data_IF_386502885912
#
_entry.id   IF_386502885912
#
_cell.length_a   1.000
_cell.length_b   1.000
_cell.length_c   1.000
_cell.angle_alpha   90.00
_cell.angle_beta   90.00
_cell.angle_gamma   90.00
#
_symmetry.space_group_name_H-M   'P 1'
#
loop_
_entity.id
_entity.type
_entity.pdbx_description
1 polymer ?
#
# COMPACT_ATOMS: atom_id res chain seq x y z
N UNK A 1 -1.76 -19.05 -19.32
CA UNK A 1 -1.49 -18.69 -17.40
C UNK A 1 -2.39 -18.01 -17.05
N UNK A 2 -3.50 -18.31 -16.10
CA UNK A 2 -4.27 -17.22 -15.67
C UNK A 2 -3.36 -16.06 -14.32
N UNK A 3 -3.85 -14.73 -14.69
CA UNK A 3 -3.57 -13.83 -13.90
C UNK A 3 -4.36 -13.88 -13.27
N UNK A 4 -3.83 -14.76 -11.81
CA UNK A 4 -4.43 -14.61 -11.16
C UNK A 4 -4.41 -13.15 -9.74
N UNK A 5 -5.05 -12.41 -9.81
CA UNK A 5 -5.25 -11.06 -9.37
C UNK A 5 -4.48 -11.72 -7.57
N UNK A 6 -3.60 -10.64 -7.43
CA UNK A 6 -2.81 -11.05 -5.86
C UNK A 6 -3.97 -10.25 -5.52
N UNK A 7 -3.96 -10.59 -4.13
CA UNK A 7 -4.75 -9.65 -2.81
C UNK A 7 -3.68 -8.72 -2.43
N UNK A 8 -3.89 -7.83 -1.76
CA UNK A 8 -3.25 -7.51 -0.75
C UNK A 8 -2.15 -7.57 0.29
N UNK A 9 -2.74 -8.44 0.88
CA UNK A 9 -2.14 -9.38 1.77
C UNK A 9 -0.69 -10.27 1.02
N UNK A 10 -1.46 -10.90 -0.23
CA UNK A 10 -0.44 -12.01 -0.90
C UNK A 10 0.87 -11.24 -1.67
N UNK A 11 0.41 -9.81 -2.21
CA UNK A 11 1.60 -9.31 -2.83
C UNK A 11 2.59 -9.08 -1.79
N UNK A 12 2.28 -8.38 -0.75
CA UNK A 12 3.53 -7.89 0.39
C UNK A 12 3.82 -9.33 0.83
N UNK A 13 2.79 -10.43 1.32
CA UNK A 13 3.60 -11.50 1.95
C UNK A 13 4.56 -11.79 0.71
N UNK A 14 4.41 -11.87 -0.62
CA UNK A 14 5.60 -12.38 -1.37
C UNK A 14 6.51 -11.37 -1.95
N UNK A 15 6.33 -10.29 -1.61
CA UNK A 15 7.25 -9.20 -1.88
C UNK A 15 8.31 -9.34 -0.28
N UNK A 16 7.83 -9.37 1.03
CA UNK A 16 8.52 -9.80 1.69
C UNK A 16 9.96 -11.15 2.07
N UNK A 17 9.12 -12.08 1.44
CA UNK A 17 9.34 -13.39 1.52
C UNK A 17 10.95 -13.66 1.29
N UNK A 18 11.91 -12.49 0.20
CA UNK A 18 13.39 -13.12 -0.50
C UNK A 18 14.01 -11.41 0.35
N UNK A 19 13.27 -10.93 1.19
CA UNK A 19 14.26 -9.95 1.77
C UNK A 19 14.13 -9.60 3.42
N UNK A 20 15.40 -9.30 3.73
CA UNK A 20 16.33 -8.99 5.09
C UNK A 20 15.85 -7.61 5.70
N UNK A 21 16.01 -6.78 4.86
CA UNK A 21 15.75 -5.27 4.99
C UNK A 21 14.36 -4.87 4.61
N UNK A 22 13.57 -5.22 4.26
CA UNK A 22 12.08 -4.85 3.63
C UNK A 22 11.94 -3.14 3.75
N UNK A 23 11.93 -2.25 2.43
CA UNK A 23 11.62 -1.17 2.50
C UNK A 23 10.02 -0.47 2.46
N UNK A 24 9.57 -0.15 2.89
CA UNK A 24 8.20 0.72 2.44
C UNK A 24 8.15 0.59 1.45
N UNK A 25 6.54 0.58 0.86
CA UNK A 25 5.70 0.58 -0.26
C UNK A 25 4.89 1.45 -0.53
N UNK A 26 4.53 1.56 -1.64
CA UNK A 26 3.11 2.59 -2.53
C UNK A 26 3.07 1.44 -3.35
N UNK A 27 1.81 0.60 -3.44
CA UNK A 27 1.07 -0.23 -4.18
C UNK A 27 -0.28 0.67 -4.78
N UNK A 28 -0.36 0.42 -6.22
CA UNK A 28 -1.40 0.76 -7.38
C UNK A 28 -0.68 2.20 -7.74
N UNK A 29 0.22 2.81 -7.48
CA UNK A 29 0.68 3.70 -8.60
C UNK A 29 0.44 4.06 -9.74
N UNK A 30 0.36 3.26 -10.37
CA UNK A 30 -0.17 3.27 -11.82
C UNK A 30 -1.60 3.00 -11.97
N UNK A 31 -2.93 3.53 -10.52
CA UNK A 31 -4.18 3.34 -10.56
C UNK A 31 -4.22 1.55 -11.01
N UNK A 32 -3.38 0.50 -10.95
CA UNK A 32 -3.67 -0.95 -11.37
C UNK A 32 -4.38 -1.84 -9.73
N UNK A 33 -4.73 -0.71 -8.80
CA UNK A 33 -5.42 -1.44 -7.41
C UNK A 33 -6.47 -0.48 -7.21
N UNK A 34 -7.36 -1.88 -6.66
CA UNK A 34 -9.11 -0.95 -7.12
C UNK A 34 -9.82 -1.62 -5.48
N UNK A 35 -10.09 -0.83 -4.73
CA UNK A 35 -11.04 -1.63 -3.20
C UNK A 35 -12.14 -1.09 -3.85
N UNK A 36 -13.47 -2.10 -3.68
CA UNK A 36 -14.42 -2.11 -3.91
C UNK A 36 -15.33 -1.25 -5.21
N UNK A 37 -14.08 -1.29 -6.62
CA UNK A 37 -13.99 -1.00 -7.78
C UNK A 37 -13.95 0.39 -7.96
N UNK A 38 -13.59 0.83 -6.49
CA UNK A 38 -12.80 1.94 -7.07
C UNK A 38 -10.87 2.39 -7.50
N UNK A 39 -10.37 3.15 -8.06
CA UNK A 39 -8.86 3.14 -8.17
C UNK A 39 -8.64 3.49 -6.43
N UNK A 40 -7.48 3.11 -6.35
CA UNK A 40 -7.03 3.36 -4.68
C UNK A 40 -5.47 3.39 -4.84
N UNK A 41 -4.98 3.73 -3.90
CA UNK A 41 -3.39 3.69 -3.43
C UNK A 41 -3.26 3.02 -1.95
N UNK A 42 -2.51 1.87 -1.88
CA UNK A 42 -2.27 1.83 -0.74
C UNK A 42 -0.88 1.72 -0.36
N UNK A 43 -0.48 2.39 0.90
CA UNK A 43 0.76 2.48 1.62
C UNK A 43 1.15 1.36 2.58
N UNK A 44 2.07 1.16 2.30
CA UNK A 44 2.44 -0.36 3.06
C UNK A 44 4.00 0.16 3.96
N UNK A 45 3.69 -0.30 5.66
CA UNK A 45 5.27 -0.70 5.90
C UNK A 45 5.64 -1.49 7.28
N UNK A 46 6.64 -1.77 7.46
CA UNK A 46 6.87 -3.06 8.29
C UNK A 46 6.92 -2.60 10.07
N UNK A 47 6.87 -1.45 10.14
CA UNK A 47 6.35 -0.85 11.33
C UNK A 47 5.65 0.01 11.59
N UNK A 48 5.06 0.54 12.54
CA UNK A 48 4.41 1.46 13.14
C UNK A 48 4.71 2.96 12.92
N UNK A 49 5.96 3.38 13.56
CA UNK A 49 6.77 4.41 12.86
C UNK A 49 6.62 4.97 11.10
N UNK A 50 7.50 3.78 10.67
CA UNK A 50 7.53 4.38 9.19
C UNK A 50 6.47 4.55 8.52
N UNK A 51 5.04 3.87 8.73
CA UNK A 51 3.53 3.78 7.92
C UNK A 51 3.29 5.34 8.85
N UNK A 52 3.41 5.50 9.82
CA UNK A 52 2.90 7.23 10.53
C UNK A 52 3.44 8.97 9.50
N UNK A 53 4.69 8.53 9.67
CA UNK A 53 6.42 8.82 8.76
C UNK A 53 5.35 9.14 7.18
N UNK A 54 5.25 7.93 6.58
CA UNK A 54 4.77 7.87 5.22
C UNK A 54 3.29 8.15 4.40
N UNK A 55 2.31 7.95 5.83
CA UNK A 55 1.28 8.11 5.70
C UNK A 55 1.16 9.94 5.54
N UNK A 56 2.15 10.35 6.77
CA UNK A 56 1.98 11.90 6.86
C UNK A 56 2.98 12.95 5.47
N UNK A 57 4.00 11.98 4.62
CA UNK A 57 4.48 12.59 3.86
C UNK A 57 3.39 12.70 2.40
N UNK A 58 2.62 11.56 2.60
CA UNK A 58 1.76 11.84 1.35
C UNK A 58 0.37 12.63 1.59
N UNK A 59 0.49 13.24 2.83
CA UNK A 59 -0.67 13.96 3.09
C UNK A 59 -1.96 13.69 3.30
N UNK A 60 -2.24 12.55 4.02
CA UNK A 60 -3.16 11.03 4.26
C UNK A 60 -3.38 10.98 6.01
N UNK A 61 -3.41 12.20 6.59
CA UNK A 61 -2.99 11.73 8.01
C UNK A 61 -3.91 11.37 8.75
N UNK A 62 -5.33 11.51 8.30
CA UNK A 62 -6.59 11.13 8.47
C UNK A 62 -7.16 9.86 8.10
N UNK A 63 -6.26 9.17 7.16
CA UNK A 63 -6.79 8.30 6.78
C UNK A 63 -6.08 7.18 8.56
N UNK A 64 -7.05 5.87 8.80
CA UNK A 64 -6.79 5.07 9.55
C UNK A 64 -5.65 4.11 9.61
N UNK A 65 -4.45 4.13 9.83
CA UNK A 65 -3.83 2.79 10.16
C UNK A 65 -4.05 1.84 10.54
N UNK A 66 -3.84 0.45 9.21
CA UNK A 66 -4.17 -0.64 9.74
C UNK A 66 -3.06 -1.67 10.01
N UNK A 67 -3.14 -2.64 11.16
CA UNK A 67 -2.74 -3.34 11.63
C UNK A 67 -3.20 -4.63 10.53
N UNK A 68 -2.28 -4.92 9.97
CA UNK A 68 -2.45 -6.47 9.32
C UNK A 68 -1.78 -7.61 9.91
N UNK A 69 -2.58 -8.73 9.72
CA UNK A 69 -1.68 -9.99 9.65
C UNK A 69 -1.90 -10.90 8.77
N UNK A 70 -1.21 -11.73 8.12
CA UNK A 70 -1.05 -12.30 7.30
C UNK A 70 0.15 -13.70 7.10
N UNK A 71 -0.52 -15.37 7.34
CA UNK A 71 0.57 -16.44 7.78
C UNK A 71 1.21 -15.70 8.85
N UNK A 72 2.38 -15.99 8.39
CA UNK A 72 3.96 -15.59 9.36
C UNK A 72 3.97 -13.83 9.59
N UNK A 73 3.62 -13.10 9.04
CA UNK A 73 4.08 -11.52 8.91
C UNK A 73 2.91 -10.76 9.58
N UNK A 74 3.61 -9.35 9.72
CA UNK A 74 2.53 -8.49 10.07
C UNK A 74 3.02 -7.27 9.57
N UNK A 75 2.02 -6.35 9.01
CA UNK A 75 2.39 -5.02 8.49
C UNK A 75 1.48 -4.10 8.65
N UNK A 76 1.74 -2.70 8.19
CA UNK A 76 0.71 -1.72 8.61
C UNK A 76 0.39 -0.96 7.43
N UNK A 77 -0.72 -0.84 7.12
CA UNK A 77 -1.54 -0.13 5.71
C UNK A 77 -2.37 0.89 5.83
N UNK A 78 -1.96 1.71 4.86
CA UNK A 78 -3.40 3.19 4.75
C UNK A 78 -3.77 2.79 3.39
N UNK A 79 -4.84 2.75 3.38
CA UNK A 79 -5.81 3.11 2.10
C UNK A 79 -5.89 5.10 1.72
N UNK A 80 -5.76 4.55 0.61
CA UNK A 80 -6.04 5.87 0.05
C UNK A 80 -7.25 6.13 -1.06
N UNK A 81 -8.61 6.42 -1.32
CA UNK A 81 -9.85 5.61 -2.02
C UNK A 81 -9.95 7.31 -2.18
N UNK A 82 -9.63 8.31 -1.96
CA UNK A 82 -10.34 10.00 -2.50
C UNK A 82 -9.26 10.15 -3.74
N UNK A 83 -10.01 9.98 -4.60
CA UNK A 83 -9.96 10.16 -6.22
C UNK A 83 -8.53 11.29 -6.47
N UNK A 84 -8.73 12.47 -5.73
CA UNK A 84 -8.10 13.73 -5.84
C UNK A 84 -6.62 13.42 -5.01
N UNK A 85 -6.72 12.23 -4.17
CA UNK A 85 -5.36 12.16 -3.80
C UNK A 85 -4.87 10.91 -4.55
N UNK A 86 -5.69 9.59 -4.65
CA UNK A 86 -4.89 8.60 -5.82
C UNK A 86 -4.79 8.99 -7.03
N UNK A 87 -5.02 10.87 -7.17
CA UNK A 87 -4.91 11.16 -8.85
C UNK A 87 -3.57 11.87 -8.77
N UNK A 88 -3.33 12.62 -7.22
CA UNK A 88 -2.27 13.14 -7.43
C UNK A 88 -1.03 11.97 -6.70
N UNK A 89 -0.63 11.15 -6.47
CA UNK A 89 0.00 10.00 -6.16
C UNK A 89 0.44 9.35 -7.39
N UNK A 90 -0.66 8.66 -8.61
CA UNK A 90 -0.45 8.41 -9.93
C UNK A 90 0.72 9.78 -10.26
N UNK A 91 0.15 10.95 -10.59
CA UNK A 91 0.60 11.70 -11.06
C UNK A 91 1.87 11.90 -10.11
N UNK A 92 2.30 12.18 -9.23
CA UNK A 92 3.60 12.26 -8.60
C UNK A 92 4.64 10.98 -9.31
N UNK A 93 4.58 9.53 -9.45
CA UNK A 93 5.24 8.41 -9.46
C UNK A 93 5.38 8.32 -11.26
N UNK A 94 4.25 9.18 -12.24
CA UNK A 94 4.78 9.12 -13.83
C UNK A 94 6.25 9.66 -14.36
N UNK A 95 6.16 10.49 -13.57
CA UNK A 95 7.83 10.83 -13.81
C UNK A 95 9.09 9.76 -13.24
#
# INVERSE_FOLDING_TARGET
MDKKNLSEQEWVYNYLRDRDKPLPLVIGTRGTWGINGEKSIILVAFTLPDIAVIRDMHNVTKNPIRKMKYKDIVYYAVNIVAQKQVEYVIDYWKE
#
